data_IF_960871368978
#
_entry.id   IF_960871368978
#
_cell.length_a   1.000
_cell.length_b   1.000
_cell.length_c   1.000
_cell.angle_alpha   90.00
_cell.angle_beta   90.00
_cell.angle_gamma   90.00
#
_symmetry.space_group_name_H-M   'P 1'
#
loop_
_entity.id
_entity.type
_entity.pdbx_description
1 polymer ?
#
# COMPACT_ATOMS: atom_id res chain seq x y z
N UNK A 1 -47.99 -2.30 -65.61
CA UNK A 1 -46.79 -1.55 -65.56
C UNK A 1 -46.97 -1.28 -63.72
N UNK A 2 -46.45 -2.46 -63.08
CA UNK A 2 -46.52 -2.19 -61.78
C UNK A 2 -45.00 -1.32 -61.43
N UNK A 3 -45.43 0.02 -60.40
CA UNK A 3 -43.88 0.09 -60.25
C UNK A 3 -43.80 0.30 -58.74
N UNK A 4 -42.32 -0.59 -58.55
CA UNK A 4 -41.50 -1.63 -57.02
C UNK A 4 -40.86 -0.53 -56.56
N UNK A 5 -41.47 0.28 -55.65
CA UNK A 5 -40.75 1.23 -54.67
C UNK A 5 -39.57 0.38 -53.97
N UNK A 6 -38.66 0.60 -53.93
CA UNK A 6 -36.98 0.24 -53.11
C UNK A 6 -36.95 0.77 -52.00
N UNK A 7 -37.59 0.37 -51.03
CA UNK A 7 -37.14 1.39 -49.71
C UNK A 7 -36.27 0.76 -48.92
N UNK A 8 -35.15 1.40 -49.37
CA UNK A 8 -33.71 1.57 -47.73
C UNK A 8 -34.04 1.64 -46.65
N UNK A 9 -33.53 0.70 -45.99
CA UNK A 9 -33.16 0.72 -44.56
C UNK A 9 -32.30 1.65 -44.41
N UNK A 10 -32.12 2.93 -44.19
CA UNK A 10 -31.32 3.62 -42.94
C UNK A 10 -30.92 2.66 -42.02
N UNK A 11 -29.50 1.93 -41.96
CA UNK A 11 -29.01 1.45 -40.66
C UNK A 11 -28.27 2.76 -40.16
N UNK A 12 -28.57 3.13 -38.85
CA UNK A 12 -28.31 3.58 -38.08
C UNK A 12 -27.29 3.33 -37.43
N UNK A 13 -26.26 3.09 -37.71
CA UNK A 13 -24.62 2.89 -36.66
C UNK A 13 -24.84 4.20 -35.39
N UNK A 14 -25.80 4.16 -34.49
CA UNK A 14 -25.14 4.72 -33.37
C UNK A 14 -23.71 4.15 -32.70
N UNK A 15 -22.56 4.93 -33.16
CA UNK A 15 -21.47 5.14 -32.87
C UNK A 15 -21.23 5.48 -31.05
N UNK A 16 -21.39 4.54 -30.49
CA UNK A 16 -21.40 4.94 -28.36
C UNK A 16 -19.76 5.27 -28.52
N UNK A 17 -19.59 6.63 -28.98
CA UNK A 17 -18.64 7.20 -28.28
C UNK A 17 -18.47 7.18 -26.99
N UNK A 18 -18.05 6.22 -25.98
CA UNK A 18 -18.16 6.30 -24.73
C UNK A 18 -17.38 7.62 -24.53
N UNK A 19 -17.77 8.60 -23.96
CA UNK A 19 -17.67 9.87 -23.48
C UNK A 19 -16.87 9.22 -22.16
N UNK A 20 -15.67 9.39 -22.02
CA UNK A 20 -14.59 9.27 -21.14
C UNK A 20 -15.05 10.50 -20.16
N UNK A 21 -15.65 10.37 -19.36
CA UNK A 21 -16.13 12.30 -18.40
C UNK A 21 -14.38 12.34 -18.25
N UNK A 22 -14.50 13.77 -18.61
CA UNK A 22 -12.91 14.37 -18.33
C UNK A 22 -12.51 14.59 -17.62
N UNK A 23 -13.09 14.30 -15.69
CA UNK A 23 -13.16 14.67 -14.55
C UNK A 23 -12.76 13.14 -13.75
N UNK A 24 -11.99 11.72 -14.46
CA UNK A 24 -11.54 10.68 -13.90
C UNK A 24 -10.31 11.01 -13.32
N UNK A 25 -10.08 10.45 -11.67
CA UNK A 25 -9.37 10.56 -11.01
C UNK A 25 -8.65 9.74 -11.58
N UNK A 26 -6.93 9.75 -11.53
CA UNK A 26 -6.10 9.12 -12.64
C UNK A 26 -4.68 8.84 -11.56
N UNK A 27 -4.09 7.89 -11.81
CA UNK A 27 -2.71 7.27 -10.92
C UNK A 27 -1.95 9.12 -10.78
N UNK A 28 -2.01 9.93 -11.90
CA UNK A 28 -1.08 11.10 -12.58
C UNK A 28 -1.25 12.35 -11.29
N UNK A 29 -2.88 12.13 -10.74
CA UNK A 29 -3.66 12.99 -10.37
C UNK A 29 -3.01 12.84 -8.60
N UNK A 30 -2.52 11.77 -8.10
CA UNK A 30 -1.87 11.72 -6.72
C UNK A 30 -0.76 11.33 -6.64
N UNK A 31 -0.25 11.15 -7.35
CA UNK A 31 1.48 10.37 -7.34
C UNK A 31 2.83 10.96 -5.81
N UNK A 32 1.76 10.47 -4.95
CA UNK A 32 2.82 10.52 -3.93
C UNK A 32 3.38 9.41 -3.86
N UNK A 33 4.60 9.84 -3.53
CA UNK A 33 5.40 8.66 -3.14
C UNK A 33 6.16 8.44 -1.71
N UNK A 34 6.57 7.41 -1.57
CA UNK A 34 7.50 7.40 -0.36
C UNK A 34 8.72 6.34 -0.84
N UNK A 35 9.74 6.53 0.20
CA UNK A 35 10.48 5.05 0.42
C UNK A 35 10.81 4.16 1.48
N UNK A 36 10.13 3.38 1.33
CA UNK A 36 9.11 2.56 2.04
C UNK A 36 10.84 0.91 2.42
N UNK A 37 11.03 1.00 3.65
CA UNK A 37 11.77 -0.08 4.01
C UNK A 37 11.23 -1.43 4.83
N UNK A 38 10.95 -2.65 4.60
CA UNK A 38 10.66 -3.98 4.84
C UNK A 38 11.57 -4.77 5.99
N UNK A 39 11.37 -4.60 7.51
CA UNK A 39 12.05 -6.04 8.26
C UNK A 39 10.86 -7.15 8.42
N UNK A 40 11.76 -8.10 8.15
CA UNK A 40 10.88 -9.38 8.98
C UNK A 40 11.94 -9.43 10.30
N UNK A 41 10.49 -9.69 11.54
CA UNK A 41 10.24 -9.88 12.43
C UNK A 41 10.05 -10.81 13.52
N UNK A 42 11.03 -11.51 14.06
CA UNK A 42 10.61 -12.27 14.89
C UNK A 42 10.27 -11.93 16.54
N UNK A 43 9.52 -12.77 17.05
CA UNK A 43 8.32 -12.74 17.99
C UNK A 43 9.21 -13.59 19.75
N UNK A 44 10.02 -12.60 20.50
CA UNK A 44 10.71 -12.83 21.80
C UNK A 44 9.70 -13.49 22.29
N UNK A 45 10.60 -14.02 23.87
CA UNK A 45 10.38 -14.63 24.79
C UNK A 45 9.06 -13.64 25.45
N UNK A 46 9.26 -12.40 25.68
CA UNK A 46 8.11 -11.42 25.90
C UNK A 46 6.87 -11.10 25.19
N UNK A 47 7.33 -11.66 24.17
CA UNK A 47 6.20 -11.17 23.11
C UNK A 47 4.90 -11.49 23.52
N UNK A 48 4.16 -10.03 23.58
CA UNK A 48 2.57 -10.06 24.01
C UNK A 48 2.10 -8.85 23.37
N UNK A 49 0.93 -8.49 23.33
CA UNK A 49 0.15 -7.71 22.52
C UNK A 49 0.58 -6.25 23.09
N UNK A 50 0.38 -6.24 24.70
CA UNK A 50 0.59 -5.21 25.48
C UNK A 50 2.51 -4.76 25.27
N UNK A 51 3.44 -5.99 25.26
CA UNK A 51 4.73 -5.67 25.72
C UNK A 51 4.73 -4.47 24.00
N UNK A 52 4.50 -5.20 22.90
CA UNK A 52 4.64 -4.62 21.34
C UNK A 52 3.68 -2.85 21.60
N UNK A 53 2.35 -3.32 22.36
CA UNK A 53 2.19 -1.94 22.27
C UNK A 53 3.25 -0.86 22.69
N UNK A 54 3.33 -1.39 24.13
CA UNK A 54 4.31 -0.35 24.89
C UNK A 54 5.52 -0.22 24.25
N UNK A 55 6.23 -1.42 23.68
CA UNK A 55 7.66 -1.15 22.88
C UNK A 55 7.29 0.35 21.79
N UNK A 56 6.09 -0.03 20.88
CA UNK A 56 6.09 0.82 19.89
C UNK A 56 5.59 2.15 20.32
N UNK A 57 5.01 2.38 21.81
CA UNK A 57 4.59 3.99 22.42
C UNK A 57 5.95 4.87 22.80
N UNK A 58 7.24 3.49 22.82
CA UNK A 58 8.41 4.34 23.41
C UNK A 58 9.15 4.67 22.67
N UNK A 59 9.20 3.60 20.67
CA UNK A 59 9.73 4.18 19.95
C UNK A 59 9.27 5.61 19.74
N UNK A 60 8.21 5.65 19.07
CA UNK A 60 7.24 6.92 18.76
C UNK A 60 7.91 8.07 19.54
N UNK A 61 8.04 8.17 21.11
CA UNK A 61 8.84 9.16 21.53
C UNK A 61 10.48 9.88 21.33
N UNK A 62 11.06 8.49 20.44
CA UNK A 62 12.38 8.69 20.24
C UNK A 62 12.48 9.00 19.31
N UNK A 63 11.44 9.19 18.13
CA UNK A 63 11.49 9.50 17.12
C UNK A 63 11.32 10.96 17.09
N UNK A 64 11.86 12.06 16.19
CA UNK A 64 11.67 13.33 15.90
C UNK A 64 12.64 13.81 14.76
N UNK A 65 12.09 13.16 13.53
CA UNK A 65 12.46 12.97 12.26
C UNK A 65 11.08 13.36 11.93
N UNK A 66 11.12 14.31 11.01
CA UNK A 66 9.81 14.67 10.02
C UNK A 66 9.99 13.92 8.57
N UNK A 67 11.05 13.54 8.37
CA UNK A 67 11.10 12.61 7.14
C UNK A 67 10.66 11.05 7.33
N UNK A 68 10.80 10.62 8.78
CA UNK A 68 10.05 9.48 8.69
C UNK A 68 8.52 9.61 8.79
N UNK A 69 7.71 9.43 7.83
CA UNK A 69 6.26 9.73 7.56
C UNK A 69 5.76 8.76 8.71
N UNK A 70 6.44 7.81 8.51
CA UNK A 70 5.39 6.26 9.44
C UNK A 70 6.27 5.18 9.74
N UNK A 71 5.57 4.70 10.61
CA UNK A 71 6.24 3.32 10.99
C UNK A 71 5.51 2.10 11.72
N UNK A 72 5.39 1.35 11.31
CA UNK A 72 4.01 0.17 11.30
C UNK A 72 4.55 -1.23 12.10
N UNK A 73 3.81 -2.02 12.67
CA UNK A 73 4.34 -3.37 13.05
C UNK A 73 3.21 -4.35 12.37
N UNK A 74 3.45 -5.36 11.82
CA UNK A 74 2.90 -5.93 11.41
C UNK A 74 2.76 -7.56 11.96
N UNK A 75 1.48 -8.31 12.21
CA UNK A 75 1.40 -9.68 13.11
C UNK A 75 0.76 -10.24 12.30
N UNK A 76 1.02 -11.47 12.08
CA UNK A 76 0.15 -12.44 11.27
C UNK A 76 -1.48 -12.38 12.11
N UNK A 77 -2.31 -12.26 11.15
CA UNK A 77 -3.24 -12.20 12.14
C UNK A 77 -4.44 -13.83 11.88
N UNK A 78 -3.91 -15.08 11.19
CA UNK A 78 -4.42 -16.01 11.26
C UNK A 78 -2.78 -17.09 11.34
N UNK A 79 -3.17 -18.44 11.53
CA UNK A 79 -2.18 -19.51 11.77
C UNK A 79 -2.04 -19.66 10.17
N UNK A 80 -3.21 -19.66 9.11
CA UNK A 80 -3.20 -19.82 7.78
C UNK A 80 -2.45 -18.73 6.87
N UNK A 81 -1.35 -17.93 7.59
CA UNK A 81 -1.18 -16.67 6.68
C UNK A 81 0.58 -17.17 6.08
N UNK A 82 0.83 -16.94 5.19
CA UNK A 82 1.60 -16.94 4.45
C UNK A 82 3.11 -17.15 5.24
N UNK A 83 3.30 -15.93 5.99
CA UNK A 83 4.38 -15.66 6.62
C UNK A 83 4.06 -15.98 8.29
N UNK A 84 5.01 -16.78 9.08
CA UNK A 84 4.34 -16.76 10.61
C UNK A 84 5.52 -15.45 11.24
N UNK A 85 6.28 -14.80 10.63
CA UNK A 85 6.98 -13.75 11.04
C UNK A 85 6.31 -12.68 11.35
N UNK A 86 6.76 -11.71 12.47
CA UNK A 86 5.83 -10.13 11.79
C UNK A 86 6.93 -9.54 11.11
N UNK A 87 6.58 -8.35 10.64
CA UNK A 87 7.13 -7.28 9.50
C UNK A 87 7.11 -5.68 10.65
N UNK A 88 8.28 -5.03 10.40
CA UNK A 88 8.17 -3.57 10.65
C UNK A 88 8.62 -3.01 9.32
N UNK A 89 7.79 -1.74 9.31
CA UNK A 89 7.59 -1.38 8.10
C UNK A 89 8.08 0.46 9.20
N UNK A 90 8.99 0.70 7.84
CA UNK A 90 9.53 2.76 7.59
C UNK A 90 9.19 3.04 6.59
N UNK A 91 8.46 4.19 6.85
CA UNK A 91 7.96 5.26 5.69
C UNK A 91 8.45 6.52 5.65
N UNK A 92 9.89 6.70 4.49
CA UNK A 92 10.46 7.78 4.76
C UNK A 92 10.39 8.78 2.65
N UNK A 93 10.32 10.22 3.40
CA UNK A 93 10.18 10.92 2.51
C UNK A 93 10.80 10.44 1.12
N UNK A 94 12.40 9.85 1.69
CA UNK A 94 12.97 9.67 0.21
C UNK A 94 14.43 8.81 0.89
N UNK A 95 14.90 8.31 -0.20
CA UNK A 95 15.74 7.13 0.43
C UNK A 95 17.03 7.76 1.29
N UNK A 96 17.38 9.47 0.72
CA UNK A 96 18.51 9.88 1.79
C UNK A 96 17.76 10.19 2.97
N UNK A 97 16.89 10.42 3.22
CA UNK A 97 16.09 10.59 4.52
C UNK A 97 15.91 9.71 5.36
N UNK A 98 16.14 7.91 4.62
CA UNK A 98 16.43 6.87 5.23
C UNK A 98 17.91 6.77 5.75
N UNK A 99 18.43 6.98 5.07
CA UNK A 99 20.25 7.08 5.01
C UNK A 99 20.15 7.62 6.12
N UNK A 100 19.85 9.38 6.74
CA UNK A 100 20.24 10.07 7.72
C UNK A 100 19.66 9.62 8.90
N UNK A 101 18.45 9.17 8.79
CA UNK A 101 17.65 8.48 9.86
C UNK A 101 18.27 7.11 10.33
N UNK A 102 18.07 6.20 9.43
CA UNK A 102 19.68 5.45 10.18
C UNK A 102 20.28 5.62 10.88
N UNK A 103 21.56 6.76 10.22
CA UNK A 103 22.69 7.20 10.62
C UNK A 103 22.45 7.44 12.42
N UNK A 104 21.35 8.54 12.14
CA UNK A 104 20.69 8.70 13.45
C UNK A 104 20.15 8.11 14.53
N UNK A 105 19.75 7.03 13.87
CA UNK A 105 19.43 6.14 14.98
C UNK A 105 20.83 5.01 15.23
N UNK A 106 21.57 4.64 14.47
CA UNK A 106 22.91 4.12 15.47
C UNK A 106 23.61 4.83 16.22
N UNK A 107 23.82 6.14 16.08
CA UNK A 107 24.34 7.07 16.68
C UNK A 107 23.82 7.89 18.16
N UNK A 108 22.32 7.43 18.23
CA UNK A 108 21.65 7.62 19.84
C UNK A 108 21.29 7.03 20.57
N UNK A 109 21.95 7.14 21.60
CA UNK A 109 22.51 5.78 22.92
C UNK A 109 20.62 6.30 23.72
N UNK A 110 19.95 6.63 23.10
CA UNK A 110 18.57 6.28 23.75
C UNK A 110 17.73 5.91 23.11
N UNK A 111 17.57 6.04 21.18
CA UNK A 111 17.65 4.43 20.17
C UNK A 111 18.41 3.45 20.62
N UNK A 112 19.80 3.04 21.27
CA UNK A 112 20.25 1.95 21.38
C UNK A 112 19.67 1.40 23.10
N UNK A 113 19.56 2.24 23.71
CA UNK A 113 18.71 1.70 25.09
C UNK A 113 17.69 0.92 25.28
N UNK A 114 16.67 1.49 24.23
CA UNK A 114 15.57 1.27 23.81
C UNK A 114 15.31 -0.11 23.35
N UNK A 115 16.48 -0.14 22.09
CA UNK A 115 16.11 -1.69 21.45
C UNK A 115 17.14 -2.83 22.47
N UNK A 116 18.19 -2.69 23.17
CA UNK A 116 18.39 -3.71 24.23
C UNK A 116 16.95 -3.94 25.36
N UNK A 117 16.43 -2.66 25.42
CA UNK A 117 15.04 -3.06 26.70
C UNK A 117 13.90 -4.08 25.81
N UNK A 118 13.65 -3.67 24.73
CA UNK A 118 12.65 -4.46 23.72
C UNK A 118 13.56 -5.80 23.27
N UNK A 119 15.06 -6.45 23.26
CA UNK A 119 15.35 -7.71 22.50
C UNK A 119 14.70 -8.67 23.13
N UNK A 120 14.09 -8.68 23.84
CA UNK A 120 13.38 -10.09 24.04
C UNK A 120 11.60 -9.86 23.74
N UNK A 121 11.29 -8.70 23.02
CA UNK A 121 9.84 -8.22 22.65
C UNK A 121 10.34 -8.80 21.50
N UNK A 122 10.54 -8.57 20.61
CA UNK A 122 10.79 -8.12 19.17
C UNK A 122 11.97 -8.18 18.58
N UNK A 123 12.46 -9.00 17.53
CA UNK A 123 13.75 -9.27 16.98
C UNK A 123 13.49 -8.62 15.31
N UNK A 124 14.23 -7.99 14.63
CA UNK A 124 14.39 -7.58 13.60
C UNK A 124 15.12 -8.01 12.60
N UNK A 125 15.64 -8.10 11.69
CA UNK A 125 16.05 -8.29 10.56
C UNK A 125 16.50 -7.07 10.08
N UNK A 126 17.49 -5.82 10.75
CA UNK A 126 17.70 -4.64 9.62
C UNK A 126 18.56 -4.37 8.95
N UNK A 127 19.60 -5.57 8.83
CA UNK A 127 20.87 -5.89 7.57
C UNK A 127 19.93 -6.68 6.49
N UNK A 128 18.83 -7.11 6.41
CA UNK A 128 18.04 -7.60 5.50
C UNK A 128 16.95 -7.18 5.06
N UNK A 129 17.15 -5.64 5.52
CA UNK A 129 15.99 -5.41 5.40
C UNK A 129 15.51 -5.11 3.52
N UNK A 130 14.15 -4.74 3.18
CA UNK A 130 13.93 -4.90 1.83
C UNK A 130 13.61 -3.10 1.76
N UNK A 131 13.83 -2.45 0.36
CA UNK A 131 13.45 -1.38 0.23
C UNK A 131 12.81 -0.92 -1.08
N UNK A 132 11.87 -0.47 -1.11
CA UNK A 132 10.70 -0.07 -2.07
C UNK A 132 10.35 1.45 -2.10
N UNK A 133 9.87 1.35 -3.35
CA UNK A 133 8.98 2.90 -3.93
C UNK A 133 7.23 2.52 -3.61
N UNK A 134 7.50 3.09 -2.33
CA UNK A 134 5.45 2.87 -2.01
C UNK A 134 5.30 4.36 -2.80
N UNK A 135 3.98 3.77 -2.97
CA UNK A 135 3.34 4.44 -4.10
C UNK A 135 1.73 4.92 -3.80
N UNK A 136 1.08 5.88 -3.18
CA UNK A 136 -0.56 6.11 -3.13
C UNK A 136 -1.05 6.17 -4.73
N UNK A 137 -1.58 5.14 -5.54
CA UNK A 137 -1.88 5.92 -6.73
C UNK A 137 -3.79 6.61 -6.93
N UNK A 138 -4.24 6.45 -5.65
CA UNK A 138 -5.19 6.93 -5.56
C UNK A 138 -5.36 7.78 -3.89
N UNK A 139 -6.30 8.20 -3.74
CA UNK A 139 -6.72 9.22 -2.25
C UNK A 139 -6.59 8.29 -1.15
N UNK A 140 -5.59 7.80 -0.58
CA UNK A 140 -5.91 6.89 0.64
C UNK A 140 -6.86 6.95 1.69
N UNK A 141 -7.52 8.46 1.88
CA UNK A 141 -8.55 8.95 2.59
C UNK A 141 -9.92 9.04 1.62
N UNK A 142 -9.58 8.62 0.61
CA UNK A 142 -11.33 8.77 -0.07
C UNK A 142 -12.47 7.80 0.08
N UNK A 143 -12.22 6.21 1.19
CA UNK A 143 -12.95 5.52 1.46
C UNK A 143 -12.92 6.34 3.18
N UNK A 144 -12.53 7.16 3.66
CA UNK A 144 -12.49 8.06 5.04
C UNK A 144 -11.46 7.70 5.59
N UNK A 145 -11.61 8.21 6.73
CA UNK A 145 -10.18 8.28 8.06
C UNK A 145 -9.87 6.86 8.46
N UNK A 146 -8.87 6.27 8.45
CA UNK A 146 -8.35 5.64 9.60
C UNK A 146 -8.27 5.56 11.07
N UNK A 147 -8.90 5.38 11.76
CA UNK A 147 -9.21 5.64 13.23
C UNK A 147 -7.68 5.40 14.04
N UNK A 148 -7.45 6.93 14.31
CA UNK A 148 -6.26 7.26 15.21
C UNK A 148 -6.02 7.22 16.47
N UNK A 149 -7.12 6.35 17.30
CA UNK A 149 -6.90 6.52 18.67
C UNK A 149 -5.70 5.07 19.20
N UNK A 150 -6.31 3.88 18.12
CA UNK A 150 -5.13 2.63 18.86
C UNK A 150 -4.60 2.51 17.72
N UNK A 151 -4.62 3.29 16.36
CA UNK A 151 -3.45 2.87 15.18
C UNK A 151 -3.49 1.83 14.71
N UNK A 152 -4.52 1.04 15.11
CA UNK A 152 -5.01 -0.42 14.56
C UNK A 152 -5.92 -0.48 12.88
N UNK A 153 -4.73 -1.30 12.12
CA UNK A 153 -5.73 -1.61 10.97
C UNK A 153 -5.65 -3.08 10.47
N UNK A 154 -6.23 -3.46 9.69
CA UNK A 154 -6.01 -4.64 9.10
C UNK A 154 -5.40 -4.81 7.82
N UNK A 155 -4.50 -5.32 7.09
CA UNK A 155 -3.95 -5.46 6.18
C UNK A 155 -4.04 -6.77 5.34
N UNK A 156 -3.79 -6.52 3.95
CA UNK A 156 -3.44 -7.77 3.22
C UNK A 156 -2.66 -7.49 1.93
N UNK A 157 -1.43 -8.48 1.76
CA UNK A 157 -0.04 -8.11 1.14
C UNK A 157 -0.15 -9.16 -0.08
N UNK A 158 -0.64 -8.72 -1.58
CA UNK A 158 -0.49 -9.94 -2.55
C UNK A 158 1.07 -9.13 -3.35
N UNK A 159 1.79 -10.90 -3.13
CA UNK A 159 2.68 -10.87 -4.27
C UNK A 159 2.18 -10.87 -5.70
N UNK A 160 2.39 -9.51 -6.40
CA UNK A 160 2.46 -9.56 -8.12
C UNK A 160 3.56 -9.19 -9.08
N UNK A 161 2.76 -9.30 -10.40
CA UNK A 161 4.24 -9.61 -11.43
C UNK A 161 3.18 -8.98 -12.67
N UNK A 162 4.13 -8.10 -12.75
CA UNK A 162 4.23 -7.73 -14.54
C UNK A 162 3.91 -8.72 -15.25
N UNK A 163 2.77 -9.29 -16.06
CA UNK A 163 2.17 -9.65 -17.32
C UNK A 163 3.54 -9.83 -18.44
N UNK A 164 3.71 -10.96 -18.81
CA UNK A 164 5.05 -10.95 -20.23
C UNK A 164 4.65 -10.02 -20.98
N UNK A 165 5.58 -8.95 -21.68
CA UNK A 165 5.17 -8.26 -23.34
C UNK A 165 4.42 -7.06 -22.29
N UNK A 166 4.00 -7.06 -21.04
CA UNK A 166 3.77 -5.67 -20.23
C UNK A 166 4.69 -4.53 -20.08
N UNK A 167 4.65 -3.05 -20.04
CA UNK A 167 5.41 -1.88 -20.01
C UNK A 167 5.21 -1.56 -18.69
N UNK A 168 5.21 -0.70 -17.97
CA UNK A 168 4.98 0.33 -16.47
C UNK A 168 3.85 1.11 -17.17
N UNK A 169 3.53 1.58 -18.58
CA UNK A 169 2.49 2.51 -18.79
C UNK A 169 1.10 1.21 -19.19
N UNK A 170 1.40 0.03 -19.86
CA UNK A 170 0.35 -0.81 -19.48
C UNK A 170 -0.01 -1.10 -17.64
N UNK A 171 0.73 -0.99 -17.36
CA UNK A 171 0.64 -1.25 -16.14
C UNK A 171 -0.11 0.25 -15.05
N UNK A 172 0.20 1.08 -15.45
CA UNK A 172 -0.62 2.32 -15.20
C UNK A 172 -1.59 2.03 -15.70
N UNK A 173 -2.04 1.66 -16.92
CA UNK A 173 -3.30 2.30 -17.50
C UNK A 173 -4.59 1.00 -16.52
N UNK A 174 -3.84 -0.45 -16.48
CA UNK A 174 -4.58 -1.44 -15.62
C UNK A 174 -5.13 -0.29 -13.93
N UNK A 175 -3.65 0.26 -13.40
CA UNK A 175 -4.09 1.23 -12.07
C UNK A 175 -5.64 2.11 -12.62
N UNK A 176 -5.45 2.84 -13.58
CA UNK A 176 -6.55 3.63 -13.59
C UNK A 176 -7.86 2.54 -13.98
N UNK A 177 -8.05 1.67 -14.34
CA UNK A 177 -9.05 1.43 -14.75
C UNK A 177 -9.83 0.42 -13.39
N UNK A 178 -9.11 0.36 -13.03
CA UNK A 178 -9.24 -0.21 -10.90
C UNK A 178 -9.56 1.41 -10.26
N UNK A 179 -9.28 2.34 -10.44
CA UNK A 179 -9.34 3.76 -9.61
C UNK A 179 -10.88 3.36 -9.89
N UNK A 180 -11.06 3.95 -11.52
CA UNK A 180 -12.14 3.89 -11.97
C UNK A 180 -13.19 3.42 -11.52
N UNK A 181 -12.91 2.22 -11.13
CA UNK A 181 -13.92 0.90 -10.55
C UNK A 181 -13.71 0.91 -9.32
N UNK A 182 -13.00 1.89 -8.34
CA UNK A 182 -13.23 2.26 -7.24
C UNK A 182 -14.20 3.53 -7.15
N UNK A 183 -14.12 4.56 -7.87
CA UNK A 183 -15.09 5.79 -8.34
C UNK A 183 -16.31 5.17 -8.41
N UNK A 184 -16.88 4.18 -8.82
CA UNK A 184 -17.95 3.06 -9.19
C UNK A 184 -18.69 2.92 -8.19
N UNK A 185 -17.76 2.35 -6.85
CA UNK A 185 -18.16 2.04 -6.08
C UNK A 185 -19.70 2.74 -4.94
N UNK A 186 -20.52 2.53 -4.39
CA UNK A 186 -21.82 2.92 -3.58
C UNK A 186 -20.79 3.14 -1.98
N UNK A 187 -20.65 4.19 -1.78
CA UNK A 187 -20.19 4.89 -0.94
C UNK A 187 -21.07 4.71 0.57
N UNK A 188 -22.30 4.87 0.29
CA UNK A 188 -23.04 4.19 1.55
C UNK A 188 -22.68 2.77 1.73
N UNK A 189 -23.06 2.22 1.33
CA UNK A 189 -22.12 0.41 1.15
C UNK A 189 -21.03 0.56 1.55
N UNK A 190 -20.12 0.73 0.82
CA UNK A 190 -18.75 0.56 1.39
C UNK A 190 -17.99 2.21 1.99
N UNK A 191 -18.47 2.14 3.39
CA UNK A 191 -18.50 3.75 4.30
C UNK A 191 -17.25 3.10 5.12
N UNK A 192 -16.64 1.91 5.37
CA UNK A 192 -15.14 1.86 6.15
C UNK A 192 -14.30 2.26 5.38
N UNK A 193 -13.01 2.78 5.79
CA UNK A 193 -11.93 3.09 5.94
C UNK A 193 -11.61 2.17 4.76
N UNK A 194 -11.08 2.27 3.81
CA UNK A 194 -10.01 1.44 2.86
C UNK A 194 -9.05 2.22 2.14
N UNK A 195 -7.99 1.46 1.86
CA UNK A 195 -7.02 2.03 1.13
C UNK A 195 -5.68 1.41 0.44
N UNK A 196 -5.44 1.70 -0.70
CA UNK A 196 -4.44 0.20 -1.03
C UNK A 196 -2.72 1.14 -1.55
N UNK A 197 -2.00 0.31 -1.53
CA UNK A 197 -0.77 0.98 -2.09
C UNK A 197 -0.13 0.04 -3.07
N UNK A 198 0.99 0.61 -3.34
CA UNK A 198 2.00 -0.31 -4.36
C UNK A 198 3.41 -0.17 -3.83
N UNK A 199 3.61 -1.51 -3.71
CA UNK A 199 5.50 -1.38 -3.62
C UNK A 199 6.20 -1.61 -4.49
N UNK A 200 7.11 -0.87 -5.19
CA UNK A 200 7.47 -0.91 -7.00
C UNK A 200 8.45 -1.25 -6.36
N UNK A 201 9.18 -1.52 -6.86
CA UNK A 201 11.03 -2.39 -6.78
C UNK A 201 11.92 -1.32 -7.27
N UNK A 202 12.58 -0.52 -6.78
CA UNK A 202 13.62 0.64 -7.24
C UNK A 202 14.78 -0.27 -7.29
N UNK A 203 16.03 0.84 -8.55
CA UNK A 203 17.14 0.53 -8.27
C UNK A 203 18.28 0.92 -7.52
N UNK A 204 19.46 0.97 -7.72
CA UNK A 204 20.51 1.32 -6.98
C UNK A 204 20.39 2.86 -6.74
N UNK A 205 19.82 3.58 -7.83
CA UNK A 205 19.50 5.02 -7.78
C UNK A 205 18.09 5.30 -7.30
N UNK A 206 17.36 4.54 -7.13
CA UNK A 206 15.68 4.88 -6.54
C UNK A 206 14.86 4.98 -7.56
N UNK A 207 15.39 4.98 -8.73
CA UNK A 207 14.43 4.79 -10.38
C UNK A 207 13.62 3.81 -9.92
N UNK A 208 12.30 3.63 -11.00
CA UNK A 208 11.35 2.23 -10.81
C UNK A 208 11.76 1.64 -12.12
N UNK A 209 11.04 0.52 -12.73
CA UNK A 209 11.25 -0.76 -13.41
C UNK A 209 10.49 -0.17 -14.53
N UNK A 210 10.85 -0.32 -15.40
CA UNK A 210 10.01 -0.24 -16.94
C UNK A 210 9.42 -1.68 -17.33
N UNK A 211 9.82 -2.63 -17.35
CA UNK A 211 9.57 -3.92 -17.20
C UNK A 211 9.46 -4.90 -16.72
N UNK A 212 9.05 -6.22 -16.72
CA UNK A 212 9.47 -7.13 -16.40
C UNK A 212 9.61 -6.99 -14.66
N UNK A 213 9.03 -6.39 -13.79
CA UNK A 213 9.22 -6.39 -12.57
C UNK A 213 8.06 -7.44 -11.21
N UNK A 214 8.45 -7.59 -10.37
CA UNK A 214 7.30 -8.06 -9.50
C UNK A 214 7.25 -7.17 -8.15
N UNK A 215 6.41 -6.59 -7.64
CA UNK A 215 5.78 -5.52 -6.84
C UNK A 215 5.03 -6.34 -5.78
N UNK A 216 4.72 -5.71 -4.53
CA UNK A 216 3.94 -5.87 -3.70
C UNK A 216 2.05 -4.79 -3.55
N UNK A 217 1.07 -5.60 -3.72
CA UNK A 217 -0.09 -4.73 -3.50
C UNK A 217 -0.83 -4.91 -2.25
N UNK A 218 -0.62 -3.88 -1.39
CA UNK A 218 -0.73 -3.97 0.07
C UNK A 218 -2.34 -3.24 -0.17
N UNK A 219 -3.30 -4.05 0.76
CA UNK A 219 -4.30 -3.00 1.23
C UNK A 219 -4.48 -3.17 2.54
N UNK A 220 -5.14 -1.85 2.70
CA UNK A 220 -5.46 -1.65 4.17
C UNK A 220 -6.65 -1.06 4.46
N UNK A 221 -7.41 -2.26 5.50
CA UNK A 221 -8.38 -1.92 6.15
C UNK A 221 -9.09 -1.53 7.22
N UNK A 222 -10.04 -0.85 7.84
CA UNK A 222 -10.17 -0.12 8.94
C UNK A 222 -10.04 -1.36 10.26
N UNK A 223 -10.48 -2.75 9.74
CA UNK A 223 -10.58 -3.90 10.80
C UNK A 223 -10.33 -5.04 10.01
N UNK A 224 -10.05 -6.20 10.76
CA UNK A 224 -10.07 -7.49 10.04
C UNK A 224 -11.68 -7.56 9.57
N UNK A 225 -12.93 -7.37 10.03
CA UNK A 225 -14.17 -7.54 9.63
C UNK A 225 -14.43 -6.48 8.59
N UNK A 226 -13.95 -5.50 8.33
CA UNK A 226 -14.34 -4.97 6.86
C UNK A 226 -13.56 -5.43 5.90
N UNK A 227 -12.13 -6.12 6.44
CA UNK A 227 -11.01 -6.92 5.26
C UNK A 227 -12.08 -7.86 4.68
N UNK A 228 -12.68 -8.77 5.18
CA UNK A 228 -13.40 -9.94 4.98
C UNK A 228 -14.44 -9.58 4.02
N UNK A 229 -14.80 -8.39 4.93
CA UNK A 229 -16.52 -7.80 3.78
C UNK A 229 -15.77 -7.19 2.56
N UNK A 230 -14.62 -6.46 2.29
CA UNK A 230 -13.85 -6.14 1.23
C UNK A 230 -14.16 -7.48 0.19
N UNK A 231 -12.96 -8.24 0.59
CA UNK A 231 -12.71 -9.56 -0.23
C UNK A 231 -14.26 -10.43 -0.77
N UNK A 232 -15.44 -10.48 0.30
CA UNK A 232 -16.46 -10.57 -0.18
C UNK A 232 -17.43 -9.85 -1.48
N UNK A 233 -16.67 -8.36 -1.78
CA UNK A 233 -17.39 -7.47 -2.81
C UNK A 233 -16.57 -8.10 -4.00
N UNK A 234 -15.87 -8.49 -4.05
CA UNK A 234 -14.74 -9.41 -5.61
C UNK A 234 -15.34 -10.78 -6.04
#
# INVERSE_FOLDING_TARGET
MRNLVFLLPIVFVMSCTSDVAEDSVTWADTDITFHNEMMACTAGTDFSQDSVNAMMSEYRSLLNNEDLVGAWGYIPASAENRFDNGWWELSWTSKEAANAGWSEWNSNPDAQAWSEKHANVMECDVEGRSSWTFVWTYDPYAFGEFEKVTGSFASDFAPCSLNEGKSFDDFKVAINDYIAWLESLDREEFSQAYAYGLYLPQDENGELPTSNFNFWWGNFHQSFESMLQGNNAW
#
